data_IF_762487816190
#
_entry.id   IF_762487816190
#
_cell.length_a   1.000
_cell.length_b   1.000
_cell.length_c   1.000
_cell.angle_alpha   90.00
_cell.angle_beta   90.00
_cell.angle_gamma   90.00
#
_symmetry.space_group_name_H-M   'P 1'
#
loop_
_entity.id
_entity.type
_entity.pdbx_description
1 polymer ?
#
# COMPACT_ATOMS: atom_id res chain seq x y z
N UNK A 1 -1.21 -17.80 -9.01
CA UNK A 1 -2.17 -17.22 -8.13
C UNK A 1 -3.31 -18.72 -8.53
N UNK A 2 -3.72 -18.77 -10.59
CA UNK A 2 -4.63 -20.06 -9.79
C UNK A 2 -4.52 -21.13 -9.48
N UNK A 3 -3.08 -21.50 -9.51
CA UNK A 3 -2.67 -23.58 -8.93
C UNK A 3 -2.76 -23.01 -7.68
N UNK A 4 -2.37 -22.30 -6.63
CA UNK A 4 -2.86 -21.87 -5.30
C UNK A 4 -4.17 -22.00 -4.74
N UNK A 5 -4.77 -20.91 -5.45
CA UNK A 5 -6.30 -21.23 -5.31
C UNK A 5 -6.89 -22.77 -5.46
N UNK A 6 -7.09 -22.89 -6.79
CA UNK A 6 -7.01 -24.77 -7.22
C UNK A 6 -6.67 -25.93 -6.26
N UNK A 7 -5.74 -25.66 -5.26
CA UNK A 7 -4.90 -26.40 -4.57
C UNK A 7 -5.59 -26.54 -3.36
N UNK A 8 -6.67 -25.15 -2.90
CA UNK A 8 -6.67 -24.64 -1.66
C UNK A 8 -5.87 -24.08 -0.72
N UNK A 9 -4.96 -23.64 -0.91
CA UNK A 9 -3.69 -23.28 -0.56
C UNK A 9 -4.12 -21.51 -0.49
N UNK A 10 -4.71 -21.05 -0.93
CA UNK A 10 -4.90 -19.82 -0.99
C UNK A 10 -6.84 -19.45 -1.29
N UNK A 11 -7.33 -18.79 -0.64
CA UNK A 11 -8.95 -18.35 -0.38
C UNK A 11 -9.11 -17.23 -1.71
N UNK A 12 -8.19 -16.51 -1.36
CA UNK A 12 -8.26 -15.02 -1.87
C UNK A 12 -7.45 -14.33 -2.51
N UNK A 13 -6.56 -13.68 -3.00
CA UNK A 13 -5.45 -12.48 -3.08
C UNK A 13 -5.44 -11.40 -3.94
N UNK A 14 -4.68 -10.46 -3.58
CA UNK A 14 -4.37 -9.08 -3.76
C UNK A 14 -3.31 -8.27 -4.37
N UNK A 15 -2.69 -6.81 -4.46
CA UNK A 15 -1.76 -6.65 -4.63
C UNK A 15 -1.63 -5.66 -3.79
N UNK A 16 -0.22 -5.32 -3.54
CA UNK A 16 0.00 -4.07 -2.61
C UNK A 16 1.63 -3.48 -3.64
N UNK A 17 1.22 -2.28 -3.46
CA UNK A 17 2.27 -1.15 -4.20
C UNK A 17 1.76 -0.13 -5.34
N UNK A 18 1.40 0.79 -5.72
CA UNK A 18 1.51 1.67 -6.69
C UNK A 18 0.62 0.68 -8.35
N UNK A 19 -0.63 0.40 -7.82
CA UNK A 19 -1.35 -0.20 -8.93
C UNK A 19 -2.00 0.83 -9.86
N UNK A 20 -2.33 1.58 -10.29
CA UNK A 20 -2.79 2.79 -11.06
C UNK A 20 -3.90 2.45 -11.87
N UNK A 21 -5.27 2.90 -12.15
CA UNK A 21 -5.65 2.18 -12.07
C UNK A 21 -6.25 1.70 -13.90
N UNK A 22 -5.02 2.06 -14.46
CA UNK A 22 -5.18 1.50 -15.92
C UNK A 22 -4.48 -0.17 -15.61
N UNK A 23 -4.13 -0.04 -14.58
CA UNK A 23 -3.50 -1.94 -14.31
C UNK A 23 -4.07 -2.69 -14.07
N UNK A 24 -5.13 -1.99 -13.09
CA UNK A 24 -6.29 -2.74 -12.34
C UNK A 24 -6.96 -3.18 -13.07
N UNK A 25 -7.88 -2.66 -14.92
CA UNK A 25 -8.76 -2.24 -15.29
C UNK A 25 -8.30 -3.89 -16.30
N UNK A 26 -6.65 -3.30 -16.65
CA UNK A 26 -6.05 -4.09 -17.88
C UNK A 26 -6.35 -5.99 -17.10
N UNK A 27 -5.69 -6.24 -15.18
CA UNK A 27 -5.72 -7.52 -15.09
C UNK A 27 -7.09 -8.00 -14.94
N UNK A 28 -8.41 -7.16 -14.69
CA UNK A 28 -9.32 -7.30 -14.44
C UNK A 28 -9.80 -8.23 -15.95
N UNK A 29 -9.66 -7.41 -17.30
CA UNK A 29 -9.73 -7.86 -18.64
C UNK A 29 -9.21 -9.14 -18.45
N UNK A 30 -8.19 -9.23 -18.44
CA UNK A 30 -6.98 -10.46 -18.60
C UNK A 30 -8.17 -11.66 -17.78
N UNK A 31 -8.22 -11.52 -16.66
CA UNK A 31 -9.01 -12.53 -15.44
C UNK A 31 -10.41 -12.82 -16.10
N UNK A 32 -11.15 -11.89 -16.77
CA UNK A 32 -12.65 -12.34 -17.38
C UNK A 32 -12.26 -13.42 -18.65
N UNK A 33 -11.35 -12.53 -19.81
CA UNK A 33 -10.59 -13.32 -20.83
C UNK A 33 -10.77 -14.81 -20.65
N UNK A 34 -9.82 -15.33 -19.35
CA UNK A 34 -9.32 -16.58 -19.36
C UNK A 34 -9.91 -17.01 -18.12
N UNK A 35 -11.04 -16.90 -17.76
CA UNK A 35 -11.89 -17.21 -16.29
C UNK A 35 -11.33 -17.41 -15.42
N UNK A 36 -10.71 -16.34 -14.82
CA UNK A 36 -9.34 -16.99 -13.77
C UNK A 36 -10.39 -15.89 -11.99
N UNK A 37 -9.42 -16.80 -11.46
CA UNK A 37 -9.78 -15.96 -9.70
C UNK A 37 -10.10 -14.76 -10.30
N UNK A 38 -10.83 -13.53 -9.46
CA UNK A 38 -10.24 -12.51 -9.18
C UNK A 38 -9.76 -12.20 -8.33
N UNK A 39 -8.56 -10.33 -8.82
CA UNK A 39 -8.20 -10.12 -7.61
C UNK A 39 -9.51 -9.18 -6.24
N UNK A 40 -8.99 -9.47 -5.32
CA UNK A 40 -10.30 -9.21 -4.08
C UNK A 40 -9.75 -7.90 -3.59
N UNK A 41 -8.54 -7.41 -3.53
CA UNK A 41 -8.35 -6.57 -2.82
C UNK A 41 -6.48 -5.97 -3.03
N UNK A 42 -6.78 -4.32 -2.75
CA UNK A 42 -5.56 -3.75 -3.32
C UNK A 42 -5.19 -3.28 -1.49
N UNK A 43 -3.57 -3.11 -1.50
CA UNK A 43 -3.11 -2.17 -0.54
C UNK A 43 -1.87 -1.23 -0.86
N UNK A 44 -2.82 -0.20 -0.68
CA UNK A 44 -2.21 1.48 -0.51
C UNK A 44 -1.80 1.76 0.73
N UNK A 45 -0.60 2.85 0.05
CA UNK A 45 -0.78 3.81 1.54
C UNK A 45 -1.86 4.76 1.65
N UNK A 46 -2.34 5.12 2.47
CA UNK A 46 -3.39 5.91 2.78
C UNK A 46 -3.75 6.32 3.90
N UNK A 47 -3.57 7.62 4.44
CA UNK A 47 -3.82 8.69 5.79
C UNK A 47 -3.75 10.08 5.45
N UNK A 48 -4.62 10.52 6.23
CA UNK A 48 -4.71 12.13 6.53
C UNK A 48 -3.68 13.09 5.16
N UNK A 49 -2.48 13.00 5.88
CA UNK A 49 -1.47 13.47 4.67
C UNK A 49 -1.10 12.98 3.35
N UNK A 50 -1.55 11.96 3.31
CA UNK A 50 -1.30 11.22 1.65
C UNK A 50 -2.48 10.32 1.54
N UNK A 51 -3.52 11.28 0.13
CA UNK A 51 -4.90 10.82 -0.11
C UNK A 51 -4.88 10.30 -1.45
N UNK A 52 -3.83 10.09 -1.86
CA UNK A 52 -3.62 9.95 -3.82
C UNK A 52 -4.91 9.29 -4.34
N UNK A 53 -4.88 7.71 -3.66
CA UNK A 53 -5.54 7.08 -4.19
C UNK A 53 -7.51 7.40 -4.38
N UNK A 54 -7.85 8.36 -3.46
CA UNK A 54 -9.14 9.13 -4.00
C UNK A 54 -9.44 9.23 -5.35
N UNK A 55 -8.51 9.70 -5.99
CA UNK A 55 -7.91 10.50 -7.25
C UNK A 55 -7.45 9.57 -8.37
N UNK A 56 -6.88 8.35 -7.95
CA UNK A 56 -6.51 7.00 -8.42
C UNK A 56 -7.26 6.25 -8.89
N UNK A 57 -7.65 5.20 -7.59
CA UNK A 57 -7.88 4.13 -7.87
C UNK A 57 -8.89 3.78 -7.34
N UNK A 58 -9.86 4.72 -6.12
CA UNK A 58 -10.86 4.61 -5.32
C UNK A 58 -11.77 4.07 -5.96
N UNK A 59 -12.28 5.01 -6.93
CA UNK A 59 -12.92 4.80 -8.18
C UNK A 59 -13.15 3.38 -8.63
N UNK A 60 -11.77 2.97 -9.46
CA UNK A 60 -11.66 1.62 -9.89
C UNK A 60 -11.90 0.47 -9.09
N UNK A 61 -11.00 0.38 -8.00
CA UNK A 61 -12.00 -1.04 -6.87
C UNK A 61 -13.49 -0.62 -6.50
N UNK A 62 -13.72 0.27 -6.54
CA UNK A 62 -15.51 0.81 -6.86
C UNK A 62 -16.21 0.02 -7.74
N UNK A 63 -15.80 0.32 -8.98
CA UNK A 63 -16.49 -0.26 -10.09
C UNK A 63 -15.92 -2.12 -10.26
N UNK A 64 -14.87 -2.32 -10.08
CA UNK A 64 -14.20 -3.45 -10.17
C UNK A 64 -14.56 -4.36 -8.68
N UNK A 65 -15.18 -3.86 -7.57
CA UNK A 65 -15.89 -5.25 -6.51
C UNK A 65 -14.03 -5.13 -5.76
N UNK A 66 -13.43 -4.43 -5.53
CA UNK A 66 -12.00 -4.81 -5.47
C UNK A 66 -11.73 -4.15 -3.70
N UNK A 67 -11.88 -4.71 -2.79
CA UNK A 67 -11.31 -4.16 -1.09
C UNK A 67 -10.15 -3.02 -1.24
N UNK A 68 -10.05 -2.25 -0.48
CA UNK A 68 -9.17 -1.53 -0.18
C UNK A 68 -8.58 -1.38 1.47
N UNK A 69 -7.52 -2.41 1.49
CA UNK A 69 -6.68 -2.34 3.04
C UNK A 69 -5.41 -1.47 3.02
N UNK A 70 -5.73 -0.48 3.47
CA UNK A 70 -4.73 0.59 3.50
C UNK A 70 -3.58 0.40 4.50
N UNK A 71 -2.04 0.45 4.46
CA UNK A 71 -1.00 0.65 5.06
C UNK A 71 -0.97 2.04 5.57
N UNK A 72 0.23 2.38 6.54
CA UNK A 72 0.26 3.53 7.20
C UNK A 72 -0.62 4.64 7.13
N UNK A 73 -1.70 4.25 8.38
CA UNK A 73 -2.84 5.03 8.45
C UNK A 73 -2.42 6.23 9.07
N UNK A 74 -1.32 6.44 9.88
CA UNK A 74 -1.06 7.11 10.66
C UNK A 74 0.50 7.91 10.27
N UNK A 75 0.83 7.31 9.31
CA UNK A 75 2.09 7.93 8.68
C UNK A 75 3.09 7.98 9.73
N UNK A 76 3.39 6.69 10.04
CA UNK A 76 4.47 6.13 10.90
C UNK A 76 4.54 6.92 12.26
N UNK A 77 3.58 7.49 12.37
CA UNK A 77 3.30 7.95 13.52
C UNK A 77 2.96 9.24 13.63
N UNK A 78 3.62 9.92 13.02
CA UNK A 78 3.24 11.53 12.10
C UNK A 78 2.04 11.87 12.93
N UNK A 79 0.99 11.37 12.15
CA UNK A 79 -0.76 11.98 12.88
C UNK A 79 -1.11 11.85 14.39
N UNK A 80 -0.12 10.69 15.20
CA UNK A 80 -0.37 10.93 16.62
C UNK A 80 -0.24 11.50 17.59
N UNK A 81 0.07 13.54 16.48
CA UNK A 81 0.69 14.00 17.32
C UNK A 81 1.77 13.98 18.67
N UNK A 82 2.18 13.11 18.70
CA UNK A 82 3.68 13.00 19.59
C UNK A 82 5.01 13.49 19.16
N UNK A 83 4.62 14.19 17.95
CA UNK A 83 5.99 14.92 16.92
C UNK A 83 5.34 16.28 16.91
N UNK A 84 6.18 17.56 17.23
CA UNK A 84 5.66 18.92 17.49
C UNK A 84 7.09 19.73 16.57
N UNK A 85 6.58 20.84 15.96
CA UNK A 85 7.57 21.41 15.42
C UNK A 85 8.31 22.58 16.62
N UNK A 86 9.37 21.98 16.26
CA UNK A 86 10.40 22.84 17.71
C UNK A 86 10.74 22.18 19.12
N UNK A 87 9.75 20.63 18.87
CA UNK A 87 10.68 20.11 20.11
C UNK A 87 11.65 18.93 19.96
N UNK A 88 12.54 18.71 20.27
CA UNK A 88 13.48 17.59 19.97
C UNK A 88 12.64 16.39 20.21
N UNK A 89 12.75 15.39 19.05
CA UNK A 89 12.70 14.07 19.00
C UNK A 89 12.71 13.28 20.00
N UNK A 90 11.66 12.24 20.25
CA UNK A 90 11.76 11.15 21.47
C UNK A 90 13.01 10.29 21.07
N UNK A 91 13.61 10.30 21.71
CA UNK A 91 14.70 9.31 21.70
C UNK A 91 13.83 7.88 21.56
N UNK A 92 14.55 6.92 20.64
CA UNK A 92 13.87 5.53 20.16
C UNK A 92 12.40 5.63 19.24
N UNK A 93 12.09 7.13 18.65
CA UNK A 93 10.94 6.68 18.38
C UNK A 93 11.03 6.80 16.71
N UNK A 94 9.81 6.19 15.73
CA UNK A 94 9.83 5.60 14.79
C UNK A 94 10.92 6.87 13.66
N UNK A 95 10.27 8.01 14.06
CA UNK A 95 10.73 9.07 13.10
C UNK A 95 12.76 8.72 13.00
N UNK A 96 13.25 8.93 14.49
CA UNK A 96 14.44 9.02 14.95
C UNK A 96 15.20 7.83 13.58
N UNK A 97 14.19 6.16 13.95
CA UNK A 97 14.85 5.27 13.23
C UNK A 97 15.03 5.68 11.69
N UNK A 98 13.14 6.05 11.26
CA UNK A 98 13.88 6.71 9.79
C UNK A 98 14.92 7.60 9.15
N UNK A 99 15.87 8.16 9.87
CA UNK A 99 16.29 9.39 9.80
C UNK A 99 17.48 8.44 9.84
N UNK A 100 17.55 7.95 10.72
CA UNK A 100 18.97 6.52 11.32
C UNK A 100 18.99 5.86 10.02
N UNK A 101 18.19 5.34 9.60
CA UNK A 101 17.77 4.34 8.10
C UNK A 101 18.32 5.49 6.81
N UNK A 102 17.96 6.22 6.87
CA UNK A 102 18.14 7.48 6.03
C UNK A 102 19.90 7.75 5.60
N UNK A 103 20.37 8.06 6.98
CA UNK A 103 21.86 8.52 6.98
C UNK A 103 23.12 7.48 6.56
N UNK A 104 22.28 5.44 6.87
CA UNK A 104 23.27 4.49 7.23
C UNK A 104 23.14 3.77 5.66
N UNK A 105 22.69 4.58 4.51
CA UNK A 105 21.80 4.61 2.74
C UNK A 105 23.20 4.77 2.64
N UNK A 106 23.80 6.15 2.63
CA UNK A 106 24.89 6.96 1.82
C UNK A 106 26.39 6.89 2.71
N UNK A 107 26.76 5.70 2.99
CA UNK A 107 27.88 4.52 3.46
C UNK A 107 28.28 3.92 2.47
N UNK A 108 28.51 4.03 1.32
CA UNK A 108 29.33 3.30 0.06
C UNK A 108 29.85 4.54 -0.93
N UNK A 109 30.73 5.06 -0.72
CA UNK A 109 31.79 5.78 -1.55
C UNK A 109 33.35 5.35 -0.97
N UNK A 110 34.03 4.17 -1.25
CA UNK A 110 35.48 3.79 -1.41
C UNK A 110 35.79 3.29 -3.00
#
# INVERSE_FOLDING_TARGET
MRDLVAQGKVLYYGVSEEWGSARLEEARRIIDRYNLYPITVVQPQYNLNDRYIEHEIMGTCRKLDIGIITFSPLAQGLLTGKYRKGQPLSAGSRVTWADESATSSNGSDC
#
